data_IF_992337866549
#
_entry.id   IF_992337866549
#
_cell.length_a   1.000
_cell.length_b   1.000
_cell.length_c   1.000
_cell.angle_alpha   90.00
_cell.angle_beta   90.00
_cell.angle_gamma   90.00
#
_symmetry.space_group_name_H-M   'P 1'
#
loop_
_entity.id
_entity.type
_entity.pdbx_description
1 polymer ?
#
# COMPACT_ATOMS: atom_id res chain seq x y z
N UNK A 1 26.75 58.16 -32.56
CA UNK A 1 26.57 57.28 -31.58
C UNK A 1 26.33 56.17 -31.73
N UNK A 2 26.46 55.23 -30.75
CA UNK A 2 26.03 53.61 -30.65
C UNK A 2 27.13 52.89 -30.16
N UNK A 3 27.80 53.50 -29.13
CA UNK A 3 29.06 52.46 -28.63
C UNK A 3 28.91 51.93 -27.10
N UNK A 4 27.45 52.84 -26.50
CA UNK A 4 26.94 52.79 -25.26
C UNK A 4 25.92 51.78 -25.14
N UNK A 5 25.06 51.19 -26.12
CA UNK A 5 24.02 50.39 -25.91
C UNK A 5 24.58 48.49 -25.70
N UNK A 6 25.48 48.55 -26.49
CA UNK A 6 25.90 47.11 -26.38
C UNK A 6 26.84 46.63 -25.12
N UNK A 7 27.06 48.04 -24.50
CA UNK A 7 27.84 47.27 -23.23
C UNK A 7 26.39 46.77 -21.83
N UNK A 8 25.55 47.59 -22.31
CA UNK A 8 24.34 46.95 -21.36
C UNK A 8 23.70 45.76 -21.46
N UNK A 9 23.56 45.48 -22.46
CA UNK A 9 23.48 44.53 -23.00
C UNK A 9 23.60 42.87 -22.42
N UNK A 10 25.37 43.32 -22.26
CA UNK A 10 26.08 42.25 -22.24
C UNK A 10 25.87 41.85 -20.17
N UNK A 11 25.45 42.95 -19.35
CA UNK A 11 25.77 42.86 -18.35
C UNK A 11 24.26 42.47 -17.79
N UNK A 12 23.21 42.85 -18.31
CA UNK A 12 22.38 42.01 -18.10
C UNK A 12 21.81 40.71 -18.23
N UNK A 13 22.28 39.48 -18.85
CA UNK A 13 22.71 38.19 -19.15
C UNK A 13 23.69 37.73 -18.03
N UNK A 14 24.43 38.34 -18.11
CA UNK A 14 25.04 37.62 -16.29
C UNK A 14 24.42 37.83 -15.16
N UNK A 15 23.11 38.08 -15.08
CA UNK A 15 22.78 38.42 -13.76
C UNK A 15 21.43 37.19 -13.63
N UNK A 16 20.84 36.38 -14.57
CA UNK A 16 20.43 35.28 -14.69
C UNK A 16 20.82 34.07 -14.20
N UNK A 17 21.90 33.94 -13.81
CA UNK A 17 22.76 32.68 -13.52
C UNK A 17 22.21 32.55 -12.69
N UNK A 18 21.33 31.49 -12.81
CA UNK A 18 20.71 30.30 -12.05
C UNK A 18 21.39 29.41 -11.11
N UNK A 19 21.72 30.17 -9.93
CA UNK A 19 21.98 29.36 -8.86
C UNK A 19 21.20 28.12 -8.42
N UNK A 20 21.49 27.12 -9.47
CA UNK A 20 21.46 25.33 -9.43
C UNK A 20 21.31 24.98 -7.64
N UNK A 21 21.54 25.35 -6.68
CA UNK A 21 21.45 24.90 -5.64
C UNK A 21 21.13 23.31 -5.70
N UNK A 22 22.28 22.21 -6.08
CA UNK A 22 21.58 20.87 -6.01
C UNK A 22 22.03 20.71 -4.74
N UNK A 23 20.70 20.68 -4.59
CA UNK A 23 19.69 20.00 -2.83
C UNK A 23 20.70 18.82 -3.20
N UNK A 24 21.51 18.41 -2.05
CA UNK A 24 22.52 17.36 -1.60
C UNK A 24 20.65 16.00 -1.86
N UNK A 25 20.24 15.65 -2.58
CA UNK A 25 19.52 14.38 -2.31
C UNK A 25 20.23 13.55 -1.87
N UNK A 26 19.62 12.93 -0.68
CA UNK A 26 20.34 11.89 -0.10
C UNK A 26 20.13 10.47 -1.48
N UNK A 27 21.04 9.92 -1.08
CA UNK A 27 21.24 8.64 -1.85
C UNK A 27 20.22 7.73 -1.67
N UNK A 28 19.07 6.62 -2.27
CA UNK A 28 18.21 6.18 -1.68
C UNK A 28 18.68 4.97 -1.20
N UNK A 29 18.13 4.14 -0.15
CA UNK A 29 18.69 2.48 -0.07
C UNK A 29 17.63 1.73 -0.60
N UNK A 30 18.12 0.61 -1.43
CA UNK A 30 17.21 -0.31 -1.96
C UNK A 30 16.93 -1.33 -1.18
N UNK A 31 15.89 -1.86 -1.06
CA UNK A 31 15.54 -2.92 -0.14
C UNK A 31 15.12 -4.18 -0.69
N UNK A 32 15.12 -5.39 -0.51
CA UNK A 32 14.66 -6.78 -1.70
C UNK A 32 13.94 -7.25 -0.88
N UNK A 33 12.29 -7.41 -0.73
CA UNK A 33 11.76 -8.21 -0.30
C UNK A 33 11.44 -9.38 -0.40
N UNK A 34 12.31 -10.71 -0.16
CA UNK A 34 11.79 -12.06 -0.74
C UNK A 34 10.12 -12.54 -0.64
N UNK A 35 9.41 -12.87 -1.69
CA UNK A 35 8.09 -13.11 -1.89
C UNK A 35 7.71 -14.56 -0.12
N UNK A 36 8.58 -14.92 -0.20
CA UNK A 36 8.57 -15.96 0.94
C UNK A 36 8.44 -15.50 2.66
N UNK A 37 9.05 -13.92 2.50
CA UNK A 37 8.48 -13.16 3.54
C UNK A 37 7.45 -12.44 3.54
N UNK A 38 7.25 -11.79 2.43
CA UNK A 38 5.54 -11.14 2.28
C UNK A 38 4.64 -12.45 2.78
N UNK A 39 4.69 -13.49 2.26
CA UNK A 39 3.74 -14.64 2.18
C UNK A 39 3.64 -15.07 3.81
N UNK A 40 4.60 -14.95 4.63
CA UNK A 40 4.63 -15.22 5.77
C UNK A 40 3.91 -14.34 6.54
N UNK A 41 4.30 -12.88 6.45
CA UNK A 41 3.47 -11.70 6.78
C UNK A 41 2.24 -11.64 6.97
N UNK A 42 1.89 -12.05 5.57
CA UNK A 42 0.40 -12.09 4.51
C UNK A 42 -0.54 -13.14 5.27
N UNK A 43 0.19 -14.48 5.41
CA UNK A 43 -0.46 -15.50 6.40
C UNK A 43 -0.61 -15.23 8.09
N UNK A 44 0.14 -14.80 8.31
CA UNK A 44 -0.16 -14.01 9.82
C UNK A 44 -1.02 -13.20 10.33
N UNK A 45 -1.76 -12.17 9.12
CA UNK A 45 -2.43 -11.11 9.39
C UNK A 45 -4.01 -11.67 8.97
N UNK A 46 -3.97 -13.14 8.72
CA UNK A 46 -5.16 -13.87 8.46
C UNK A 46 -6.08 -14.14 9.79
N UNK A 47 -6.85 -14.39 10.08
CA UNK A 47 -8.42 -13.96 8.65
C UNK A 47 -8.78 -12.18 8.83
N UNK A 48 -8.82 -11.94 7.83
CA UNK A 48 -9.59 -10.13 7.42
C UNK A 48 -10.28 -9.61 6.60
N UNK A 49 -11.05 -9.16 7.50
CA UNK A 49 -12.32 -8.87 6.85
C UNK A 49 -12.57 -8.01 5.66
N UNK A 50 -13.21 -7.98 4.95
CA UNK A 50 -13.54 -7.58 3.64
C UNK A 50 -14.69 -6.66 4.15
N UNK A 51 -14.55 -5.27 3.60
CA UNK A 51 -15.72 -4.11 3.71
C UNK A 51 -16.07 -4.32 2.59
N UNK A 52 -17.78 -4.58 2.28
CA UNK A 52 -18.77 -4.90 1.51
C UNK A 52 -19.22 -3.82 1.50
N UNK A 53 -18.67 -2.80 0.63
CA UNK A 53 -19.27 -1.40 0.20
C UNK A 53 -20.67 -1.24 -0.47
N UNK A 54 -21.25 -1.92 -0.50
CA UNK A 54 -22.98 -2.43 -1.02
C UNK A 54 -24.15 -2.59 -0.42
N UNK A 55 -25.32 -2.40 -0.70
CA UNK A 55 -26.57 -2.23 -0.01
C UNK A 55 -26.92 -3.34 -0.64
N UNK A 56 -26.58 -3.97 -1.50
CA UNK A 56 -27.47 -5.19 -2.08
C UNK A 56 -26.79 -6.04 -1.80
N UNK A 57 -25.18 -6.52 -0.89
CA UNK A 57 -25.34 -7.58 -0.22
C UNK A 57 -24.69 -7.13 1.35
N UNK A 58 -25.76 -7.91 1.93
CA UNK A 58 -24.79 -7.09 3.44
C UNK A 58 -25.00 -9.00 4.17
N UNK A 59 -23.98 -9.04 5.02
CA UNK A 59 -23.55 -9.56 5.64
C UNK A 59 -22.07 -9.44 6.10
N UNK A 60 -21.52 -10.55 6.42
CA UNK A 60 -19.78 -10.54 6.97
C UNK A 60 -18.85 -11.65 5.94
N UNK A 61 -17.80 -10.95 5.65
CA UNK A 61 -17.20 -11.30 4.11
C UNK A 61 -15.37 -11.47 5.27
N UNK A 62 -14.79 -12.46 4.89
CA UNK A 62 -13.60 -12.51 5.72
C UNK A 62 -12.65 -13.08 4.16
N UNK A 63 -11.71 -12.64 3.77
CA UNK A 63 -10.44 -13.37 3.40
C UNK A 63 -9.98 -14.55 4.87
N UNK A 64 -10.06 -15.93 4.37
CA UNK A 64 -9.75 -17.11 5.39
C UNK A 64 -8.36 -17.29 5.03
N UNK A 65 -8.18 -17.58 3.71
CA UNK A 65 -6.50 -18.15 3.51
C UNK A 65 -6.15 -17.60 2.29
N UNK A 66 -4.98 -17.22 2.11
CA UNK A 66 -3.99 -17.13 0.71
C UNK A 66 -3.06 -17.40 0.41
N UNK A 67 -2.78 -18.23 -0.70
CA UNK A 67 -1.41 -19.10 -0.86
C UNK A 67 -1.13 -19.34 -2.02
N UNK A 68 0.20 -19.59 -2.07
CA UNK A 68 0.60 -19.66 -3.61
C UNK A 68 0.83 -18.33 -3.67
N UNK A 69 1.07 -17.37 -3.00
CA UNK A 69 1.67 -15.90 -3.32
C UNK A 69 2.83 -15.80 -4.43
N UNK A 70 2.88 -15.23 -5.61
CA UNK A 70 3.74 -14.97 -6.31
C UNK A 70 4.04 -13.62 -6.62
N UNK A 71 5.14 -13.35 -6.80
CA UNK A 71 5.51 -11.77 -7.84
C UNK A 71 5.80 -12.43 -8.80
N UNK A 72 5.30 -11.75 -9.73
CA UNK A 72 5.88 -11.58 -11.36
C UNK A 72 5.88 -10.40 -11.27
N UNK A 73 6.29 -9.88 -13.04
CA UNK A 73 6.74 -8.27 -13.26
C UNK A 73 5.00 -7.74 -13.26
N UNK A 74 4.85 -6.64 -12.14
CA UNK A 74 3.84 -6.01 -12.03
C UNK A 74 2.30 -6.26 -11.62
N UNK A 75 2.74 -7.76 -11.42
CA UNK A 75 1.93 -8.81 -11.07
C UNK A 75 1.72 -9.49 -10.06
N UNK A 76 0.81 -9.63 -8.88
CA UNK A 76 0.81 -10.52 -7.59
C UNK A 76 -0.08 -11.62 -8.24
N UNK A 77 0.29 -12.61 -7.83
CA UNK A 77 -1.01 -13.82 -8.71
C UNK A 77 -0.60 -14.80 -6.71
N UNK A 78 -2.04 -15.36 -6.54
CA UNK A 78 -2.27 -16.13 -5.68
C UNK A 78 -3.43 -16.76 -5.88
N UNK A 79 -3.67 -17.30 -4.89
CA UNK A 79 -5.00 -18.53 -4.36
C UNK A 79 -5.88 -17.99 -3.07
N UNK A 80 -6.91 -17.62 -3.09
CA UNK A 80 -7.73 -17.02 -2.10
C UNK A 80 -8.70 -17.44 -1.26
N UNK A 81 -8.87 -18.12 -0.10
CA UNK A 81 -10.12 -18.29 0.40
C UNK A 81 -11.04 -17.79 0.72
N UNK A 82 -12.16 -17.60 0.09
CA UNK A 82 -13.26 -16.29 1.50
C UNK A 82 -14.30 -17.12 2.11
N UNK A 83 -14.53 -16.92 3.33
CA UNK A 83 -15.70 -17.61 4.12
C UNK A 83 -17.16 -16.18 3.98
N UNK A 84 -17.73 -16.31 3.87
CA UNK A 84 -19.08 -15.36 4.27
C UNK A 84 -20.23 -15.97 5.11
N UNK A 85 -20.73 -15.04 6.15
CA UNK A 85 -21.42 -15.71 7.02
C UNK A 85 -22.73 -14.35 7.47
N UNK A 86 -24.36 -15.08 7.10
CA UNK A 86 -24.76 -14.39 7.78
C UNK A 86 -25.25 -13.29 6.32
N UNK A 87 -25.07 -13.82 5.01
CA UNK A 87 -25.10 -12.83 4.10
C UNK A 87 -26.72 -13.33 3.21
N UNK A 88 -27.17 -11.80 2.56
CA UNK A 88 -28.29 -11.92 2.32
C UNK A 88 -27.99 -10.64 0.96
N UNK A 89 -28.87 -11.25 0.17
CA UNK A 89 -29.14 -10.01 -1.17
C UNK A 89 -30.57 -9.40 -0.85
N UNK A 90 -30.45 -8.02 -1.01
CA UNK A 90 -31.50 -6.92 -0.65
C UNK A 90 -31.69 -6.45 -2.49
N UNK A 91 -32.83 -6.72 -2.91
CA UNK A 91 -32.68 -6.44 -4.26
C UNK A 91 -34.58 -5.80 -3.82
N UNK A 92 -34.84 -4.96 -5.20
CA UNK A 92 -35.88 -4.24 -5.34
C UNK A 92 -36.76 -4.90 -6.67
N UNK A 93 -38.02 -5.31 -6.85
CA UNK A 93 -38.93 -5.64 -7.95
C UNK A 93 -40.56 -5.13 -7.43
N UNK A 94 -40.39 -4.53 -8.90
CA UNK A 94 -41.74 -3.89 -8.49
C UNK A 94 -42.32 -2.50 -7.60
N UNK A 95 -41.31 -2.56 -7.03
CA UNK A 95 -41.55 -1.15 -5.67
C UNK A 95 -41.38 -2.21 -4.41
N UNK A 96 -41.09 -3.08 -4.30
CA UNK A 96 -41.20 -4.42 -2.84
C UNK A 96 -39.78 -4.69 -2.97
N UNK A 97 -39.24 -4.39 -1.86
CA UNK A 97 -37.80 -4.51 -1.46
C UNK A 97 -37.76 -6.60 -1.21
N UNK A 98 -36.88 -7.42 -1.75
CA UNK A 98 -36.51 -8.78 -1.36
C UNK A 98 -35.75 -8.23 -0.60
N UNK A 99 -35.57 -9.65 0.42
CA UNK A 99 -34.58 -9.88 1.17
C UNK A 99 -34.28 -11.45 0.95
N UNK A 100 -33.09 -11.76 0.40
CA UNK A 100 -32.87 -13.08 0.12
C UNK A 100 -32.00 -13.65 1.17
N UNK A 101 -32.06 -14.42 2.27
CA UNK A 101 -30.77 -15.33 2.77
C UNK A 101 -30.04 -16.37 2.21
N UNK A 102 -29.11 -15.63 2.25
CA UNK A 102 -27.55 -16.88 1.31
C UNK A 102 -27.13 -18.16 2.71
N UNK A 103 -26.83 -17.13 3.77
CA UNK A 103 -26.43 -17.77 5.16
C UNK A 103 -24.50 -17.91 4.59
N UNK A 104 -24.20 -19.02 4.63
CA UNK A 104 -23.08 -19.37 4.58
C UNK A 104 -22.43 -19.28 3.10
N UNK A 105 -21.12 -19.03 2.98
CA UNK A 105 -20.48 -18.85 1.48
C UNK A 105 -19.25 -19.45 1.96
N UNK A 106 -18.43 -20.15 1.48
CA UNK A 106 -16.82 -21.02 0.93
C UNK A 106 -17.06 -21.12 -0.44
N UNK A 107 -15.79 -20.06 -0.57
CA UNK A 107 -15.25 -19.84 -2.14
C UNK A 107 -13.56 -19.85 -2.04
N UNK A 108 -13.57 -20.48 -2.96
CA UNK A 108 -11.23 -20.63 -3.56
C UNK A 108 -11.83 -19.72 -4.86
N UNK A 109 -10.79 -19.10 -5.39
CA UNK A 109 -10.50 -18.54 -6.66
C UNK A 109 -9.10 -17.79 -6.76
N UNK A 110 -8.64 -18.10 -8.22
CA UNK A 110 -6.94 -17.80 -8.35
C UNK A 110 -7.41 -15.76 -8.53
N UNK A 111 -6.52 -15.09 -8.04
CA UNK A 111 -6.75 -13.88 -7.82
C UNK A 111 -5.36 -13.04 -8.64
N UNK A 112 -5.41 -12.45 -9.49
CA UNK A 112 -4.31 -11.63 -9.99
C UNK A 112 -4.28 -10.06 -9.86
N UNK A 113 -3.37 -9.59 -9.21
CA UNK A 113 -3.35 -8.15 -8.91
C UNK A 113 -2.50 -7.42 -9.31
N UNK A 114 -2.72 -5.80 -9.60
CA UNK A 114 -1.88 -5.07 -10.18
C UNK A 114 -1.56 -4.22 -8.95
N UNK A 115 -0.32 -3.68 -8.56
CA UNK A 115 0.08 -2.99 -7.95
C UNK A 115 0.24 -1.22 -8.28
N UNK A 116 -0.12 -0.60 -7.44
CA UNK A 116 0.02 1.20 -7.50
C UNK A 116 0.46 1.16 -6.06
N UNK A 117 1.72 2.15 -6.55
CA UNK A 117 2.23 2.67 -4.95
C UNK A 117 1.83 4.52 -5.11
N UNK A 118 1.57 4.22 -3.79
CA UNK A 118 1.34 6.27 -3.93
C UNK A 118 2.31 6.83 -2.78
N UNK A 119 3.39 7.30 -3.33
CA UNK A 119 4.64 7.75 -2.06
C UNK A 119 3.87 8.89 -1.07
N UNK A 120 3.46 10.01 -2.00
CA UNK A 120 2.95 11.15 -0.58
C UNK A 120 2.07 10.40 0.18
N UNK A 121 1.36 10.19 -0.05
CA UNK A 121 0.41 9.05 0.86
C UNK A 121 0.53 7.90 1.55
N UNK A 122 1.78 7.43 1.28
CA UNK A 122 2.51 5.99 1.67
C UNK A 122 1.19 4.80 1.36
N UNK A 123 0.37 5.05 0.40
CA UNK A 123 -0.94 4.10 0.05
C UNK A 123 -0.27 3.15 -0.95
N UNK A 124 -0.25 1.95 -0.86
CA UNK A 124 -0.38 0.74 -1.86
C UNK A 124 -1.99 0.46 -2.14
N UNK A 125 -2.23 0.98 -3.44
CA UNK A 125 -3.17 0.54 -4.26
C UNK A 125 -3.09 -1.21 -4.79
N UNK A 126 -4.13 -2.08 -4.44
CA UNK A 126 -4.09 -3.48 -5.47
C UNK A 126 -5.43 -3.14 -5.69
N UNK A 127 -5.08 -3.66 -7.23
CA UNK A 127 -6.33 -4.17 -8.10
C UNK A 127 -6.30 -5.20 -8.88
N UNK A 128 -7.31 -6.02 -7.73
CA UNK A 128 -7.22 -7.55 -7.75
C UNK A 128 -8.50 -7.79 -9.30
N UNK A 129 -8.32 -9.09 -9.71
CA UNK A 129 -8.75 -9.76 -11.25
C UNK A 129 -8.79 -11.11 -10.53
N UNK A 130 -10.21 -11.64 -10.45
CA UNK A 130 -10.32 -12.70 -10.07
C UNK A 130 -10.63 -13.36 -11.16
N UNK A 131 -10.41 -14.78 -11.20
CA UNK A 131 -10.31 -15.94 -12.14
C UNK A 131 -10.37 -17.02 -11.36
N UNK A 132 -11.18 -18.05 -12.28
CA UNK A 132 -11.25 -19.96 -11.72
C UNK A 132 -12.00 -19.62 -10.34
N UNK A 133 -13.34 -19.23 -10.27
CA UNK A 133 -14.25 -19.22 -9.57
C UNK A 133 -14.02 -21.14 -9.01
N UNK A 134 -14.50 -21.09 -7.52
CA UNK A 134 -14.61 -22.75 -7.21
C UNK A 134 -15.68 -22.30 -6.38
N UNK A 135 -16.88 -22.67 -6.83
CA UNK A 135 -17.94 -22.39 -5.58
C UNK A 135 -18.48 -23.41 -4.94
N UNK A 136 -18.45 -24.07 -3.53
CA UNK A 136 -18.78 -24.92 -3.43
C UNK A 136 -20.27 -25.76 -3.77
N UNK A 137 -21.35 -25.39 -4.61
CA UNK A 137 -22.28 -25.05 -5.22
C UNK A 137 -23.01 -24.40 -6.44
N UNK A 138 -23.80 -25.10 -7.38
CA UNK A 138 -23.83 -24.82 -8.12
C UNK A 138 -25.54 -23.75 -8.36
N UNK A 139 -25.70 -23.89 -6.73
CA UNK A 139 -27.09 -22.78 -6.64
C UNK A 139 -26.28 -21.53 -5.69
N UNK A 140 -24.76 -20.75 -5.50
CA UNK A 140 -24.58 -20.47 -5.25
C UNK A 140 -23.61 -19.53 -6.05
N UNK A 141 -23.57 -19.63 -7.36
CA UNK A 141 -22.84 -19.18 -8.36
C UNK A 141 -23.54 -17.77 -8.43
N UNK A 142 -24.49 -17.30 -8.81
CA UNK A 142 -24.88 -15.73 -8.78
C UNK A 142 -24.52 -15.06 -7.52
N UNK A 143 -24.34 -15.35 -6.04
CA UNK A 143 -23.77 -14.96 -5.16
C UNK A 143 -22.27 -14.22 -5.21
N UNK A 144 -21.75 -15.83 -6.09
CA UNK A 144 -20.50 -15.83 -6.31
C UNK A 144 -19.72 -15.14 -7.00
N UNK A 145 -20.73 -14.66 -8.31
CA UNK A 145 -20.81 -13.83 -9.27
C UNK A 145 -20.39 -12.65 -8.77
N UNK A 146 -21.53 -11.82 -7.16
CA UNK A 146 -21.77 -10.76 -7.26
C UNK A 146 -20.62 -10.49 -6.37
N UNK A 147 -20.19 -11.28 -5.56
CA UNK A 147 -18.65 -11.12 -4.57
C UNK A 147 -17.73 -10.51 -5.85
N UNK A 148 -17.48 -11.49 -7.10
CA UNK A 148 -16.24 -10.88 -7.97
C UNK A 148 -16.33 -9.67 -8.35
N UNK A 149 -17.52 -9.47 -8.50
CA UNK A 149 -17.78 -7.83 -8.54
C UNK A 149 -17.57 -6.98 -8.07
N UNK A 150 -17.62 -7.20 -6.67
CA UNK A 150 -17.11 -6.74 -5.41
C UNK A 150 -14.93 -6.16 -5.68
N UNK A 151 -15.08 -7.26 -6.09
CA UNK A 151 -13.40 -7.05 -5.99
C UNK A 151 -12.81 -6.46 -7.61
N UNK A 152 -13.68 -7.10 -8.86
CA UNK A 152 -13.00 -7.26 -10.13
C UNK A 152 -13.21 -4.99 -10.12
N UNK A 153 -11.60 -4.88 -10.62
CA UNK A 153 -10.93 -3.72 -11.02
C UNK A 153 -11.20 -2.48 -10.20
N UNK A 154 -11.68 -2.75 -8.98
CA UNK A 154 -11.82 -2.25 -7.57
C UNK A 154 -10.21 -2.04 -6.81
N UNK A 155 -9.94 -0.31 -6.65
CA UNK A 155 -8.54 -0.02 -6.08
C UNK A 155 -8.70 -0.70 -4.78
N UNK A 156 -8.07 -1.20 -3.79
CA UNK A 156 -8.15 -1.40 -2.31
C UNK A 156 -7.07 -1.17 -1.91
N UNK A 157 -7.00 0.35 -0.86
CA UNK A 157 -5.61 1.22 -0.80
C UNK A 157 -5.73 0.10 0.72
N UNK A 158 -4.06 0.05 0.88
CA UNK A 158 -3.86 -0.46 1.72
C UNK A 158 -2.31 0.58 2.69
N UNK A 159 -3.10 1.30 3.31
CA UNK A 159 -2.03 2.40 4.33
C UNK A 159 -0.63 1.38 4.91
N UNK A 160 0.36 2.18 4.41
CA UNK A 160 1.70 1.68 4.58
C UNK A 160 2.21 2.64 6.03
N UNK A 161 1.78 2.29 7.14
CA UNK A 161 2.21 2.91 8.04
C UNK A 161 3.88 3.39 8.07
N UNK A 162 4.65 4.64 8.07
CA UNK A 162 5.80 4.86 7.81
C UNK A 162 6.71 3.95 8.85
N UNK A 163 7.64 3.53 8.09
CA UNK A 163 8.71 2.80 9.04
C UNK A 163 9.39 3.38 10.72
N UNK A 164 8.92 2.27 11.42
CA UNK A 164 9.64 3.13 12.62
C UNK A 164 11.67 3.58 12.48
N UNK A 165 11.51 4.83 12.73
CA UNK A 165 12.70 5.24 13.06
C UNK A 165 13.95 4.51 13.87
N UNK A 166 15.41 3.93 12.93
CA UNK A 166 16.33 3.45 14.00
C UNK A 166 16.76 4.88 14.46
N UNK A 167 16.63 4.49 15.92
CA UNK A 167 17.05 5.75 17.40
C UNK A 167 18.46 4.70 17.77
N UNK A 168 19.49 5.41 17.71
CA UNK A 168 21.00 5.03 18.58
C UNK A 168 21.38 6.31 19.56
N UNK A 169 22.02 5.65 20.21
CA UNK A 169 22.64 7.06 20.93
C UNK A 169 24.52 6.97 20.72
N UNK A 170 24.79 8.13 20.16
CA UNK A 170 26.44 8.32 19.81
C UNK A 170 27.35 8.96 21.06
N UNK A 171 26.91 8.43 22.12
CA UNK A 171 27.39 9.36 23.04
C UNK A 171 26.53 10.48 23.85
N UNK A 172 26.82 11.58 23.28
CA UNK A 172 25.85 12.74 23.68
C UNK A 172 25.16 13.39 23.05
N UNK A 173 24.38 12.19 21.88
CA UNK A 173 23.44 12.80 20.77
C UNK A 173 22.68 11.46 20.61
N UNK A 174 21.29 11.48 20.70
CA UNK A 174 20.93 10.57 20.34
C UNK A 174 20.40 10.97 18.71
N UNK A 175 21.04 9.95 17.60
CA UNK A 175 20.98 9.76 16.26
C UNK A 175 19.39 9.02 15.87
N UNK A 176 18.42 9.51 15.04
CA UNK A 176 17.39 9.29 14.64
C UNK A 176 17.21 9.42 12.77
N UNK A 177 17.00 7.88 12.65
CA UNK A 177 17.12 7.64 11.21
C UNK A 177 15.71 7.37 10.77
N UNK A 178 15.02 8.40 10.16
CA UNK A 178 13.46 8.00 9.45
C UNK A 178 13.80 7.32 8.15
N UNK A 179 12.70 6.50 7.97
CA UNK A 179 12.20 6.48 6.75
C UNK A 179 11.52 6.47 6.11
N UNK A 180 11.50 7.08 4.76
CA UNK A 180 10.17 6.83 3.82
C UNK A 180 10.18 6.68 2.54
N UNK A 181 9.34 5.33 2.29
CA UNK A 181 9.36 4.64 1.33
C UNK A 181 9.16 5.50 0.07
N UNK A 182 10.02 5.93 -0.94
CA UNK A 182 9.87 6.56 -2.24
C UNK A 182 9.42 5.66 -3.39
N UNK A 183 9.26 4.74 -2.99
CA UNK A 183 9.05 3.99 -4.61
C UNK A 183 8.56 2.30 -4.05
N UNK A 184 8.00 1.75 -4.83
CA UNK A 184 7.61 0.06 -4.38
C UNK A 184 7.08 -0.37 -5.51
N UNK A 185 7.67 -1.61 -5.82
CA UNK A 185 7.87 -2.42 -7.37
C UNK A 185 7.60 -3.79 -6.96
N UNK A 186 6.94 -4.52 -7.58
CA UNK A 186 7.47 -6.15 -7.61
C UNK A 186 7.98 -6.09 -8.74
N UNK A 187 9.13 -7.45 -8.63
CA UNK A 187 10.24 -8.11 -9.35
C UNK A 187 10.10 -9.59 -9.20
N UNK A 188 9.88 -10.34 -10.22
CA UNK A 188 9.82 -11.65 -10.33
C UNK A 188 11.24 -11.99 -8.45
N UNK A 189 10.26 -12.70 -7.62
CA UNK A 189 10.49 -13.31 -6.29
C UNK A 189 10.59 -12.50 -5.51
N UNK A 190 10.53 -10.95 -5.84
CA UNK A 190 11.06 -9.45 -4.77
C UNK A 190 10.40 -8.28 -4.76
N UNK A 191 9.75 -8.34 -3.45
CA UNK A 191 9.21 -6.42 -3.64
C UNK A 191 10.10 -5.62 -3.24
N UNK A 192 10.38 -5.05 -4.57
CA UNK A 192 11.57 -4.12 -4.16
C UNK A 192 10.91 -2.74 -3.83
N UNK A 193 11.70 -2.49 -2.68
CA UNK A 193 11.41 -0.73 -1.67
C UNK A 193 12.98 -0.21 -2.15
N UNK A 194 12.36 1.15 -2.67
CA UNK A 194 13.72 2.60 -2.98
C UNK A 194 12.89 3.41 -1.44
N UNK A 195 13.89 4.09 -0.95
CA UNK A 195 13.66 4.00 0.40
C UNK A 195 14.82 5.44 0.70
N UNK A 196 14.07 6.81 0.57
CA UNK A 196 14.64 7.58 1.13
C UNK A 196 15.20 8.01 3.03
N UNK A 197 16.48 7.73 3.23
CA UNK A 197 16.57 8.45 5.11
C UNK A 197 16.71 9.76 5.31
N UNK A 198 16.02 10.01 6.37
CA UNK A 198 16.01 11.43 7.07
C UNK A 198 16.68 11.38 8.47
N UNK A 199 17.98 11.92 8.26
CA UNK A 199 18.93 11.64 9.47
C UNK A 199 18.78 12.75 10.32
N UNK A 200 18.38 12.94 11.48
CA UNK A 200 18.15 14.19 12.71
C UNK A 200 18.80 13.91 13.76
N UNK A 201 19.47 14.51 14.42
CA UNK A 201 20.77 14.03 15.76
C UNK A 201 20.04 14.97 17.15
N UNK A 202 19.78 14.65 18.14
CA UNK A 202 19.01 15.51 19.35
C UNK A 202 20.05 15.88 20.65
N UNK A 203 20.36 16.21 21.51
CA UNK A 203 21.34 16.09 22.36
C UNK A 203 20.15 15.56 23.61
N UNK A 204 21.56 14.71 24.11
CA UNK A 204 20.64 14.05 25.55
C UNK A 204 20.50 15.19 26.67
N UNK A 205 19.55 15.47 27.19
CA UNK A 205 19.28 16.45 28.05
C UNK A 205 19.66 15.98 29.68
N UNK A 206 20.60 17.07 29.62
CA UNK A 206 21.49 17.00 31.24
C UNK A 206 20.56 17.23 32.04
N UNK A 207 20.67 16.01 32.68
CA UNK A 207 19.54 15.24 34.21
C UNK A 207 20.44 16.87 34.55
N UNK A 208 19.72 17.81 35.20
CA UNK A 208 20.00 18.60 36.33
C UNK A 208 19.95 17.95 37.77
N UNK A 209 21.26 17.35 38.29
CA UNK A 209 21.40 16.92 39.61
C UNK A 209 21.35 17.36 40.33
N UNK A 210 19.97 18.28 41.07
CA UNK A 210 19.79 18.60 42.43
C UNK A 210 20.21 18.14 43.83
N UNK A 211 21.62 18.20 43.78
CA UNK A 211 22.62 18.02 45.11
C UNK A 211 21.40 18.84 46.44
N UNK A 212 20.30 18.45 47.09
CA UNK A 212 19.89 18.98 48.03
C UNK A 212 20.85 18.55 49.28
N UNK A 213 21.19 19.53 50.25
CA UNK A 213 22.23 19.58 50.75
C UNK A 213 21.67 19.72 51.98
#
# INVERSE_FOLDING_TARGET
>A
MNNKIFFTAILFILLTGTLSSAASRQAPITMHVPVSVVSEAVAKSLPVPVDINSTALVGSVFIQKIENLQFRKDTLSSRISIVGHDLHIVTSIGGHDLRMKIGALDMRFQCDATIRYHAPSQTLFLKPVITDLQASSQNKTDVASAIVLLFNNREFPIQIDRLKPIVTNTGSKFLSISMNIEEMRLQPDNLLLRIIPSIKTSKKAKIATTRQK
#
